data_IF_087654887103
#
_entry.id   IF_087654887103
#
_cell.length_a   1.000
_cell.length_b   1.000
_cell.length_c   1.000
_cell.angle_alpha   90.00
_cell.angle_beta   90.00
_cell.angle_gamma   90.00
#
_symmetry.space_group_name_H-M   'P 1'
#
loop_
_entity.id
_entity.type
_entity.pdbx_description
1 polymer ?
#
# COMPACT_ATOMS: atom_id res chain seq x y z
N UNK A 1 -0.35 -20.47 25.19
CA UNK A 1 0.20 -19.05 25.75
C UNK A 1 1.22 -18.52 23.96
N UNK A 2 0.97 -18.00 22.99
CA UNK A 2 0.14 -16.63 22.97
C UNK A 2 -0.77 -16.65 21.74
N UNK A 3 -2.02 -16.35 21.93
CA UNK A 3 -2.52 -15.47 20.55
C UNK A 3 -2.19 -14.58 20.85
N UNK A 4 -1.84 -13.58 19.11
CA UNK A 4 -1.94 -13.05 18.75
C UNK A 4 -2.67 -12.21 17.44
N UNK A 5 -3.88 -13.04 17.50
CA UNK A 5 -4.65 -12.78 16.62
C UNK A 5 -5.16 -11.25 16.36
N UNK A 6 -4.42 -10.59 15.44
CA UNK A 6 -4.92 -9.09 15.27
C UNK A 6 -4.69 -8.79 13.48
N UNK A 7 -5.87 -9.59 12.96
CA UNK A 7 -6.78 -9.05 11.31
C UNK A 7 -6.45 -9.75 10.44
N UNK A 8 -7.10 -10.47 10.35
CA UNK A 8 -7.54 -11.23 9.26
C UNK A 8 -7.82 -9.93 8.31
N UNK A 9 -7.69 -8.62 7.60
CA UNK A 9 -8.72 -7.89 6.97
C UNK A 9 -9.62 -8.82 5.55
N UNK A 10 -10.67 -8.48 6.29
CA UNK A 10 -11.79 -9.27 5.40
C UNK A 10 -11.77 -8.71 3.92
N UNK A 11 -12.06 -9.20 2.43
CA UNK A 11 -12.30 -9.21 1.62
C UNK A 11 -11.01 -8.85 0.83
N UNK A 12 -10.34 -9.96 0.54
CA UNK A 12 -9.12 -10.15 -0.07
C UNK A 12 -8.89 -9.71 -1.53
N UNK A 13 -9.13 -8.57 -1.49
CA UNK A 13 -8.66 -8.27 -3.26
C UNK A 13 -7.47 -8.61 -3.42
N UNK A 14 -7.18 -9.62 -4.57
CA UNK A 14 -6.41 -9.58 -4.95
C UNK A 14 -4.52 -8.76 -5.10
N UNK A 15 -4.09 -9.19 -4.39
CA UNK A 15 -2.41 -8.04 -3.94
C UNK A 15 -2.60 -7.37 -5.46
N UNK A 16 -2.24 -6.06 -5.57
CA UNK A 16 -2.33 -4.97 -6.57
C UNK A 16 -0.72 -5.69 -7.12
N UNK A 17 0.28 -5.79 -6.57
CA UNK A 17 1.33 -7.06 -7.52
C UNK A 17 1.08 -8.10 -8.42
N UNK A 18 -0.25 -9.11 -8.00
CA UNK A 18 -0.15 -10.01 -8.17
C UNK A 18 -1.01 -9.16 -9.92
N UNK A 19 -1.92 -8.47 -9.63
CA UNK A 19 -2.71 -8.10 -10.58
C UNK A 19 -1.40 -7.05 -11.93
N UNK A 20 -0.76 -6.38 -11.19
CA UNK A 20 0.29 -5.58 -11.93
C UNK A 20 1.24 -6.54 -12.38
N UNK A 21 1.87 -7.27 -11.82
CA UNK A 21 2.58 -8.79 -12.50
C UNK A 21 1.58 -9.66 -13.97
N UNK A 22 0.65 -9.77 -14.06
CA UNK A 22 -0.43 -10.59 -15.09
C UNK A 22 -0.59 -9.10 -16.24
N UNK A 23 -0.68 -7.65 -15.71
CA UNK A 23 -1.19 -6.69 -16.65
C UNK A 23 0.59 -6.08 -17.29
N UNK A 24 1.24 -5.75 -16.15
CA UNK A 24 2.13 -4.69 -16.53
C UNK A 24 3.89 -5.46 -16.49
N UNK A 25 4.57 -5.03 -17.23
CA UNK A 25 6.02 -5.27 -17.34
C UNK A 25 6.45 -5.77 -15.87
N UNK A 26 7.40 -6.09 -15.53
CA UNK A 26 8.24 -6.83 -14.11
C UNK A 26 8.57 -5.72 -13.34
N UNK A 27 9.40 -4.61 -13.69
CA UNK A 27 10.16 -3.76 -13.50
C UNK A 27 8.96 -2.79 -12.83
N UNK A 28 7.18 -3.32 -13.14
CA UNK A 28 6.69 -1.94 -12.95
C UNK A 28 5.83 -2.21 -11.37
N UNK A 29 5.93 -3.75 -11.33
CA UNK A 29 5.42 -4.30 -10.14
C UNK A 29 5.90 -3.76 -8.88
N UNK A 30 5.26 -3.22 -8.26
CA UNK A 30 5.79 -2.69 -7.02
C UNK A 30 6.12 -3.43 -5.88
N UNK A 31 7.38 -3.29 -5.23
CA UNK A 31 8.24 -4.21 -4.79
C UNK A 31 7.32 -4.08 -2.92
N UNK A 32 6.88 -3.57 -2.44
CA UNK A 32 6.23 -3.18 -1.08
C UNK A 32 4.27 -1.92 -1.63
N UNK A 33 3.33 -2.38 -0.97
CA UNK A 33 2.66 -1.92 -0.65
C UNK A 33 1.84 -1.71 0.48
N UNK A 34 2.06 -0.47 1.22
CA UNK A 34 1.08 -0.20 1.80
C UNK A 34 -0.38 0.57 1.68
N UNK A 35 -1.36 -0.02 3.02
CA UNK A 35 -2.75 0.88 2.95
C UNK A 35 -3.03 1.89 3.79
N UNK A 36 -3.39 2.74 3.55
CA UNK A 36 -3.22 3.65 4.90
C UNK A 36 -4.89 4.23 4.40
N UNK A 37 -5.69 4.47 5.75
CA UNK A 37 -6.71 4.87 5.64
C UNK A 37 -6.53 6.12 5.19
N UNK A 38 -5.73 7.53 5.26
CA UNK A 38 -5.70 8.61 3.86
C UNK A 38 -4.47 8.93 3.68
N UNK A 39 -4.03 9.56 2.71
CA UNK A 39 -2.80 10.07 2.44
C UNK A 39 -2.74 11.42 3.05
N UNK A 40 -1.15 11.82 3.36
CA UNK A 40 -0.70 12.96 3.92
C UNK A 40 -1.59 14.22 2.73
N UNK A 41 -1.61 15.14 2.91
CA UNK A 41 -2.72 16.01 2.24
C UNK A 41 -1.99 17.77 2.62
N UNK A 42 -2.03 18.21 1.78
CA UNK A 42 -1.64 20.06 1.94
C UNK A 42 -3.01 20.53 1.83
N UNK A 43 -2.80 21.72 2.67
CA UNK A 43 -4.77 22.29 2.55
C UNK A 43 -5.12 22.47 0.82
N UNK A 44 -4.63 22.45 0.02
CA UNK A 44 -5.31 22.32 -1.01
C UNK A 44 -5.34 21.01 -2.00
N UNK A 45 -5.21 19.83 -0.71
CA UNK A 45 -5.70 18.54 -1.30
C UNK A 45 -5.14 17.65 -1.80
N UNK A 46 -4.33 18.08 -1.88
CA UNK A 46 -2.83 17.88 -2.78
C UNK A 46 -2.21 16.60 -2.02
N UNK A 47 -1.76 15.60 -2.63
CA UNK A 47 -0.75 13.77 -1.84
C UNK A 47 0.74 14.93 -2.10
N UNK A 48 1.17 14.74 -0.57
CA UNK A 48 2.42 15.32 -0.27
C UNK A 48 3.52 14.14 -0.62
N UNK A 49 3.73 13.69 -1.87
CA UNK A 49 4.35 12.68 -2.21
C UNK A 49 5.58 12.67 -1.32
N UNK A 50 6.73 13.34 -0.80
CA UNK A 50 8.39 13.76 -0.02
C UNK A 50 7.48 12.44 1.50
N UNK A 51 6.60 13.48 1.54
CA UNK A 51 6.13 12.29 3.31
C UNK A 51 5.61 10.90 3.21
N UNK A 52 5.15 10.69 2.26
CA UNK A 52 4.99 9.04 2.02
C UNK A 52 6.18 8.52 1.25
N UNK A 53 7.54 9.22 1.30
CA UNK A 53 8.45 8.10 0.90
C UNK A 53 9.11 8.16 1.85
N UNK A 54 9.01 9.49 3.04
CA UNK A 54 9.92 9.14 4.15
C UNK A 54 9.14 7.65 5.14
N UNK A 55 7.90 7.65 4.83
CA UNK A 55 7.29 6.48 5.23
C UNK A 55 7.92 4.55 5.02
N UNK A 56 8.31 5.16 4.06
CA UNK A 56 9.13 3.70 3.42
C UNK A 56 10.50 3.94 2.71
N UNK A 57 11.36 5.05 3.96
CA UNK A 57 12.78 4.51 4.44
C UNK A 57 13.45 3.55 4.93
#
# INVERSE_FOLDING_TARGET
MSGSDGTQQPGRQTPPQTYTKEHLANFKTPRSVAFLDTPPRDPGGKVVKPQLREMNR
#
